data_IF_068215453410
#
_entry.id   IF_068215453410
#
_cell.length_a   1.000
_cell.length_b   1.000
_cell.length_c   1.000
_cell.angle_alpha   90.00
_cell.angle_beta   90.00
_cell.angle_gamma   90.00
#
_symmetry.space_group_name_H-M   'P 1'
#
loop_
_entity.id
_entity.type
_entity.pdbx_description
1 polymer ?
#
# COMPACT_ATOMS: atom_id res chain seq x y z
N UNK A 1 -17.85 -24.95 13.39
CA UNK A 1 -16.92 -23.54 14.12
C UNK A 1 -15.65 -23.84 14.45
N UNK A 2 -15.21 -24.71 15.19
CA UNK A 2 -14.05 -25.53 15.66
C UNK A 2 -12.93 -25.24 14.45
N UNK A 3 -13.06 -26.11 13.26
CA UNK A 3 -12.02 -26.11 12.22
C UNK A 3 -11.67 -24.78 11.82
N UNK A 4 -12.70 -23.82 11.53
CA UNK A 4 -12.17 -22.43 11.87
C UNK A 4 -11.55 -21.68 12.66
N UNK A 5 -11.61 -21.31 13.94
CA UNK A 5 -11.12 -21.47 15.25
C UNK A 5 -9.39 -21.99 14.99
N UNK A 6 -9.64 -23.38 14.72
CA UNK A 6 -8.23 -24.15 14.65
C UNK A 6 -7.59 -23.19 13.35
N UNK A 7 -7.87 -22.86 12.12
CA UNK A 7 -7.03 -22.10 11.47
C UNK A 7 -7.08 -20.49 11.52
N UNK A 8 -7.74 -20.25 12.83
CA UNK A 8 -7.69 -18.43 12.73
C UNK A 8 -6.34 -18.89 14.41
N UNK A 9 -6.57 -20.02 14.96
CA UNK A 9 -5.18 -19.87 15.82
C UNK A 9 -3.97 -20.35 15.73
N UNK A 10 -4.07 -21.21 14.22
CA UNK A 10 -3.02 -22.37 13.74
C UNK A 10 -1.79 -21.10 13.35
N UNK A 11 -0.74 -21.22 13.69
CA UNK A 11 0.57 -20.67 13.34
C UNK A 11 0.82 -20.39 11.94
N UNK A 12 0.29 -19.38 11.15
CA UNK A 12 0.22 -19.25 9.78
C UNK A 12 1.74 -18.27 9.39
N UNK A 13 2.62 -19.10 8.95
CA UNK A 13 4.31 -17.85 9.41
C UNK A 13 4.52 -17.16 10.43
N UNK A 14 4.09 -17.91 11.36
CA UNK A 14 4.64 -17.59 12.96
C UNK A 14 3.81 -16.55 13.16
N UNK A 15 2.75 -15.93 12.98
CA UNK A 15 1.95 -15.10 13.86
C UNK A 15 0.46 -15.76 13.68
N UNK A 16 -0.31 -15.77 14.48
CA UNK A 16 -2.11 -16.29 14.21
C UNK A 16 -2.60 -15.92 13.12
N UNK A 17 -3.40 -17.10 12.60
CA UNK A 17 -4.42 -16.59 11.18
C UNK A 17 -5.23 -15.23 11.93
N UNK A 18 -5.60 -15.09 12.94
CA UNK A 18 -6.76 -13.91 12.84
C UNK A 18 -5.81 -12.81 13.10
N UNK A 19 -4.74 -12.43 12.62
CA UNK A 19 -3.71 -11.23 12.70
C UNK A 19 -3.53 -10.86 11.17
N UNK A 20 -3.97 -11.55 10.07
CA UNK A 20 -4.12 -11.68 9.16
C UNK A 20 -5.38 -11.29 8.41
N UNK A 21 -6.35 -11.73 9.32
CA UNK A 21 -7.92 -11.50 9.06
C UNK A 21 -7.78 -10.20 9.25
N UNK A 22 -7.48 -9.80 10.81
CA UNK A 22 -7.81 -8.27 11.18
C UNK A 22 -6.74 -7.24 10.40
N UNK A 23 -5.74 -7.82 9.65
CA UNK A 23 -5.07 -7.07 8.53
C UNK A 23 -5.96 -6.83 7.54
N UNK A 24 -6.29 -7.74 6.58
CA UNK A 24 -6.93 -7.75 5.78
C UNK A 24 -8.34 -7.17 5.76
N UNK A 25 -8.75 -7.22 7.08
CA UNK A 25 -10.40 -6.83 7.07
C UNK A 25 -10.36 -5.10 7.31
N UNK A 26 -8.66 -4.61 7.77
CA UNK A 26 -8.21 -3.31 7.91
C UNK A 26 -8.06 -2.81 7.04
N UNK A 27 -7.45 -3.34 5.79
CA UNK A 27 -7.57 -3.30 4.19
C UNK A 27 -8.65 -2.83 3.32
N UNK A 28 -9.56 -4.01 3.64
CA UNK A 28 -10.78 -3.85 2.76
C UNK A 28 -11.66 -2.64 3.78
N UNK A 29 -12.19 -2.32 4.47
CA UNK A 29 -12.49 -1.19 5.05
C UNK A 29 -11.76 0.05 5.29
N UNK A 30 -10.35 0.48 4.85
CA UNK A 30 -9.95 1.13 4.59
C UNK A 30 -10.08 1.72 2.75
N UNK A 31 -10.05 0.16 2.06
CA UNK A 31 -10.23 0.21 0.93
C UNK A 31 -12.06 0.63 0.33
N UNK A 32 -12.77 0.05 0.62
CA UNK A 32 -14.19 0.86 0.67
C UNK A 32 -14.35 1.98 1.60
N UNK A 33 -13.77 2.44 2.23
CA UNK A 33 -13.63 4.10 2.58
C UNK A 33 -13.31 4.95 1.49
N UNK A 34 -12.19 4.94 0.98
CA UNK A 34 -11.51 5.17 -0.08
C UNK A 34 -12.25 5.54 -1.63
N UNK A 35 -13.43 4.03 -1.83
CA UNK A 35 -13.30 4.01 -3.18
C UNK A 35 -14.99 4.01 -2.93
N UNK A 36 -15.54 4.10 -2.13
CA UNK A 36 -17.22 4.26 -1.65
C UNK A 36 -17.94 5.75 -1.49
N UNK A 37 -16.95 6.29 -0.51
CA UNK A 37 -17.35 7.52 0.12
C UNK A 37 -16.74 8.44 -0.24
N UNK A 38 -15.05 8.53 -1.02
CA UNK A 38 -13.90 9.68 -0.70
C UNK A 38 -14.45 10.12 -2.58
N UNK A 39 -13.88 8.99 -3.60
CA UNK A 39 -14.10 9.63 -4.66
C UNK A 39 -15.19 9.76 -5.32
N UNK A 40 -16.15 10.05 -4.93
CA UNK A 40 -17.74 10.09 -5.68
C UNK A 40 -17.87 11.20 -6.55
N UNK A 41 -16.88 12.27 -6.20
CA UNK A 41 -17.06 13.70 -6.99
C UNK A 41 -15.56 13.81 -7.52
N UNK A 42 -16.04 14.56 -8.70
CA UNK A 42 -14.57 14.67 -9.69
C UNK A 42 -14.08 16.28 -9.23
N UNK A 43 -13.86 16.91 -8.61
CA UNK A 43 -13.67 17.53 -7.65
C UNK A 43 -12.17 17.64 -8.23
N UNK A 44 -11.17 18.86 -8.46
CA UNK A 44 -9.85 19.05 -9.28
C UNK A 44 -9.29 19.15 -7.80
N UNK A 45 -8.77 18.17 -6.99
CA UNK A 45 -8.07 18.01 -5.78
C UNK A 45 -7.12 19.18 -5.98
N UNK A 46 -7.41 20.00 -4.79
CA UNK A 46 -6.39 21.39 -4.35
C UNK A 46 -4.99 20.37 -3.67
N UNK A 47 -3.81 21.24 -4.17
CA UNK A 47 -2.53 20.51 -3.38
C UNK A 47 -2.49 20.32 -1.72
N UNK A 48 -3.66 21.11 -1.43
CA UNK A 48 -3.38 21.40 0.19
C UNK A 48 -3.99 20.16 0.82
N UNK A 49 -5.70 19.80 -0.12
CA UNK A 49 -6.60 18.31 -0.08
C UNK A 49 -5.76 16.85 0.03
N UNK A 50 -5.25 17.32 -0.96
CA UNK A 50 -3.83 15.63 -1.12
C UNK A 50 -2.98 15.38 -0.39
N UNK A 51 -2.59 16.68 0.06
CA UNK A 51 -1.61 16.90 1.41
C UNK A 51 -2.10 16.05 2.55
N UNK A 52 -3.28 16.68 2.96
CA UNK A 52 -3.95 16.24 3.98
C UNK A 52 -4.99 14.40 3.79
N UNK A 53 -5.22 14.26 2.78
CA UNK A 53 -5.50 12.80 2.68
C UNK A 53 -4.26 11.99 2.47
N UNK A 54 -3.54 12.65 2.33
CA UNK A 54 -2.22 11.65 2.20
C UNK A 54 -1.73 11.50 3.68
N UNK A 55 -1.78 12.62 4.45
CA UNK A 55 -1.02 12.30 5.91
C UNK A 55 -2.19 11.79 6.65
N UNK A 56 -3.44 11.75 6.18
CA UNK A 56 -4.63 11.06 7.32
C UNK A 56 -3.61 9.51 6.77
N UNK A 57 -3.90 9.15 5.53
CA UNK A 57 -3.60 7.25 5.15
C UNK A 57 -2.48 6.90 6.00
N UNK A 58 -1.52 8.30 5.50
CA UNK A 58 -0.17 7.88 6.66
C UNK A 58 -0.14 7.72 7.79
N UNK A 59 -0.94 8.44 8.47
CA UNK A 59 -1.16 8.42 10.09
C UNK A 59 -1.54 6.91 10.48
N UNK A 60 -2.65 6.37 9.50
CA UNK A 60 -3.35 5.04 9.77
C UNK A 60 -2.30 4.04 9.88
N UNK A 61 -1.51 4.05 8.57
CA UNK A 61 -0.40 3.27 8.66
C UNK A 61 0.88 2.83 9.79
N UNK A 62 0.97 4.26 10.40
CA UNK A 62 1.84 4.04 11.60
C UNK A 62 1.17 3.51 12.75
N UNK A 63 -0.08 4.10 12.66
CA UNK A 63 -0.88 3.60 13.70
C UNK A 63 -1.02 2.44 14.20
N UNK A 64 -1.18 1.29 12.73
CA UNK A 64 -1.94 0.23 12.60
C UNK A 64 -0.21 -0.58 13.31
N UNK A 65 1.00 0.01 12.80
CA UNK A 65 2.17 -0.29 13.34
C UNK A 65 2.33 -0.14 14.50
N UNK A 66 1.80 0.83 15.35
CA UNK A 66 2.19 1.05 16.98
C UNK A 66 1.00 -0.39 17.88
N UNK A 67 -0.28 -0.46 16.71
CA UNK A 67 -1.01 -1.69 16.76
C UNK A 67 0.12 -2.91 17.01
N UNK A 68 1.01 -3.25 15.74
CA UNK A 68 1.28 -4.67 16.19
C UNK A 68 2.60 -4.62 17.01
N UNK A 69 2.90 -3.06 17.17
CA UNK A 69 4.22 -3.20 18.53
C UNK A 69 4.05 -3.62 19.56
N UNK A 70 2.30 -3.32 20.08
CA UNK A 70 1.67 -3.80 21.16
C UNK A 70 0.97 -4.84 21.47
N UNK A 71 0.71 -5.73 20.08
CA UNK A 71 0.28 -7.25 20.11
C UNK A 71 1.39 -8.32 20.37
N UNK A 72 2.34 -7.81 18.69
CA UNK A 72 3.85 -9.06 18.53
C UNK A 72 4.27 -8.60 18.47
N UNK A 73 5.14 -7.34 19.53
CA UNK A 73 6.03 -7.45 20.30
C UNK A 73 6.88 -6.20 19.07
N UNK A 74 8.30 -5.59 19.54
CA UNK A 74 9.12 -4.83 18.80
C UNK A 74 9.54 -5.05 17.70
N UNK A 75 9.76 -6.62 17.57
CA UNK A 75 10.48 -7.09 16.27
C UNK A 75 9.86 -7.02 15.25
N UNK A 76 8.83 -7.25 15.47
CA UNK A 76 7.55 -7.74 14.58
C UNK A 76 7.15 -6.22 13.61
N UNK A 77 6.77 -5.46 15.03
CA UNK A 77 6.55 -3.86 14.46
C UNK A 77 7.50 -3.44 13.55
N UNK A 78 9.21 -3.60 14.30
CA UNK A 78 10.29 -3.01 13.48
C UNK A 78 10.40 -3.44 12.24
N UNK A 79 10.10 -5.09 11.66
CA UNK A 79 10.03 -5.22 10.31
C UNK A 79 8.94 -4.45 9.66
N UNK A 80 7.83 -4.32 10.58
CA UNK A 80 6.37 -3.33 9.58
C UNK A 80 7.44 -2.25 9.10
N UNK A 81 7.45 -1.61 10.21
CA UNK A 81 7.64 -0.32 9.92
C UNK A 81 9.02 0.20 8.97
N UNK A 82 9.90 -0.88 8.95
CA UNK A 82 10.84 -1.09 7.96
C UNK A 82 10.36 -1.47 6.34
N UNK A 83 9.07 -2.20 6.28
CA UNK A 83 8.76 -2.39 5.17
C UNK A 83 8.18 -1.05 4.92
N UNK A 84 7.44 -0.90 5.58
CA UNK A 84 6.02 0.18 5.46
C UNK A 84 7.32 1.71 4.69
N UNK A 85 8.03 1.94 5.63
CA UNK A 85 9.38 3.33 5.03
C UNK A 85 9.98 2.63 3.74
N UNK A 86 10.44 1.40 3.44
CA UNK A 86 11.02 1.08 2.28
C UNK A 86 10.21 1.14 1.18
N UNK A 87 8.80 0.46 1.04
CA UNK A 87 7.94 1.06 0.30
C UNK A 87 7.31 2.09 0.15
N UNK A 88 7.66 3.39 0.94
CA UNK A 88 6.99 4.72 0.58
C UNK A 88 8.43 5.39 0.43
N UNK A 89 9.46 5.17 0.37
CA UNK A 89 11.01 5.73 -0.12
C UNK A 89 10.82 5.58 -1.64
N UNK A 90 10.59 3.80 -2.26
CA UNK A 90 10.25 3.41 -3.46
C UNK A 90 9.14 4.24 -4.06
N UNK A 91 7.80 4.42 -3.89
CA UNK A 91 6.68 4.97 -4.25
C UNK A 91 7.53 6.97 -4.72
N UNK A 92 7.93 7.44 -3.69
CA UNK A 92 8.70 8.63 -3.81
C UNK A 92 9.48 8.95 -4.94
N UNK A 93 10.57 7.75 -5.31
CA UNK A 93 11.36 8.05 -6.42
C UNK A 93 10.25 7.22 -7.90
N UNK A 94 9.67 6.30 -8.27
CA UNK A 94 8.38 6.41 -9.10
C UNK A 94 7.74 7.56 -9.34
N UNK A 95 7.67 8.60 -8.43
CA UNK A 95 6.72 9.84 -8.55
C UNK A 95 7.73 10.48 -9.18
N UNK A 96 8.86 10.91 -8.45
CA UNK A 96 10.01 11.95 -9.16
C UNK A 96 10.10 11.26 -10.87
N UNK A 97 10.79 10.18 -10.91
CA UNK A 97 11.01 9.62 -12.45
C UNK A 97 9.93 10.08 -13.44
N UNK A 98 8.63 9.87 -13.20
CA UNK A 98 7.66 10.30 -13.63
C UNK A 98 7.22 11.90 -13.81
N UNK A 99 7.75 12.60 -13.08
CA UNK A 99 7.48 14.10 -12.85
C UNK A 99 8.71 14.66 -13.91
N UNK A 100 9.51 14.25 -13.83
CA UNK A 100 11.00 14.32 -14.91
C UNK A 100 10.93 14.07 -16.20
N UNK A 101 10.01 12.98 -16.39
CA UNK A 101 9.48 12.85 -18.04
C UNK A 101 8.31 13.09 -18.38
N UNK A 102 7.45 13.74 -17.54
CA UNK A 102 6.32 14.58 -17.79
C UNK A 102 6.85 16.18 -18.39
N UNK A 103 8.09 16.36 -17.59
CA UNK A 103 8.40 17.68 -17.74
C UNK A 103 9.51 18.07 -18.87
N UNK A 104 10.03 16.98 -19.24
CA UNK A 104 10.76 16.68 -20.34
C UNK A 104 10.13 16.87 -21.14
N UNK A 105 8.83 16.51 -21.20
CA UNK A 105 7.81 16.71 -23.15
C UNK A 105 6.92 17.55 -22.82
N UNK A 106 7.31 18.40 -21.80
CA UNK A 106 6.34 19.32 -21.69
C UNK A 106 4.72 19.38 -21.57
N UNK A 107 4.33 18.09 -21.19
CA UNK A 107 3.24 17.72 -21.39
C UNK A 107 1.67 18.87 -20.44
N UNK A 108 0.79 19.08 -21.13
CA UNK A 108 0.04 20.13 -20.72
C UNK A 108 -0.74 19.73 -19.39
N UNK A 109 -0.81 19.98 -18.75
CA UNK A 109 -1.43 19.80 -17.27
C UNK A 109 -2.90 18.89 -17.14
N UNK A 110 -3.64 19.39 -18.38
CA UNK A 110 -4.77 18.30 -18.29
C UNK A 110 -4.78 17.12 -18.96
N UNK A 111 -3.34 16.85 -19.61
CA UNK A 111 -3.13 15.17 -19.73
C UNK A 111 -2.00 14.26 -18.51
N UNK A 112 -1.82 15.50 -17.84
CA UNK A 112 -0.49 14.76 -17.02
C UNK A 112 -1.32 13.62 -16.17
N UNK A 113 -2.73 14.06 -15.70
CA UNK A 113 -3.34 12.93 -14.38
C UNK A 113 -3.14 11.55 -15.92
N UNK A 114 -3.90 11.68 -16.65
CA UNK A 114 -4.22 10.50 -17.82
C UNK A 114 -2.90 10.04 -17.94
N UNK A 115 -1.90 10.56 -18.48
CA UNK A 115 -0.15 9.64 -18.26
C UNK A 115 0.07 9.06 -17.28
N UNK A 116 0.27 9.82 -16.42
CA UNK A 116 0.22 9.63 -14.69
C UNK A 116 -0.32 8.09 -14.48
N UNK A 117 -1.89 7.91 -14.49
CA UNK A 117 -2.45 6.87 -14.25
C UNK A 117 -1.93 5.91 -15.02
N UNK A 118 -2.12 5.73 -16.54
CA UNK A 118 -1.43 4.83 -17.55
C UNK A 118 -0.18 4.34 -16.66
N UNK A 119 0.78 5.41 -16.32
CA UNK A 119 1.91 4.94 -15.78
C UNK A 119 2.14 4.06 -14.57
N UNK A 120 1.44 4.69 -13.95
CA UNK A 120 1.26 3.81 -12.30
C UNK A 120 0.82 2.60 -12.72
N UNK A 121 -0.36 2.39 -13.60
CA UNK A 121 -1.13 0.81 -13.70
C UNK A 121 0.44 0.15 -14.31
N UNK A 122 1.04 0.41 -15.70
CA UNK A 122 1.86 -0.02 -16.00
C UNK A 122 3.42 -0.70 -15.12
N UNK A 123 3.40 0.47 -13.90
CA UNK A 123 4.59 -0.46 -12.78
C UNK A 123 3.89 -1.20 -12.01
N UNK A 124 2.60 -0.89 -11.61
CA UNK A 124 2.01 -2.01 -10.63
C UNK A 124 2.33 -3.64 -11.35
N UNK A 125 1.83 -3.55 -12.84
CA UNK A 125 1.48 -4.42 -13.39
C UNK A 125 3.14 -5.22 -13.50
N UNK A 126 4.16 -4.36 -13.99
CA UNK A 126 5.68 -5.17 -13.76
C UNK A 126 5.71 -5.03 -12.72
N UNK A 127 5.97 -4.64 -11.69
CA UNK A 127 6.41 -4.99 -10.08
C UNK A 127 5.43 -6.30 -9.74
N UNK A 128 3.97 -6.40 -10.43
CA UNK A 128 3.04 -8.00 -9.78
C UNK A 128 4.39 -8.93 -10.34
N UNK A 129 4.45 -8.84 -11.78
CA UNK A 129 5.08 -10.00 -12.51
C UNK A 129 6.89 -9.80 -11.86
N UNK A 130 7.65 -9.31 -11.60
CA UNK A 130 8.59 -9.59 -11.37
C UNK A 130 8.70 -9.98 -9.76
N UNK A 131 7.99 -9.66 -8.99
CA UNK A 131 7.51 -9.99 -7.21
C UNK A 131 7.03 -11.93 -7.95
N UNK A 132 6.40 -11.78 -8.97
CA UNK A 132 6.11 -13.43 -8.60
C UNK A 132 6.88 -14.05 -9.90
N UNK A 133 7.90 -13.40 -10.48
CA UNK A 133 9.01 -14.65 -10.90
C UNK A 133 10.14 -14.54 -9.90
N UNK A 134 10.43 -13.42 -9.14
CA UNK A 134 11.62 -13.55 -8.06
C UNK A 134 11.07 -14.04 -7.16
N UNK A 135 9.59 -14.59 -6.68
CA UNK A 135 9.29 -15.46 -5.53
C UNK A 135 9.27 -16.70 -5.97
N UNK A 136 9.00 -16.82 -7.46
CA UNK A 136 8.91 -18.53 -7.86
C UNK A 136 10.59 -19.01 -7.95
N UNK A 137 11.03 -17.87 -8.73
CA UNK A 137 12.69 -18.11 -8.71
C UNK A 137 13.74 -18.52 -7.40
N UNK A 138 13.25 -17.61 -6.21
CA UNK A 138 13.62 -17.82 -4.52
C UNK A 138 13.04 -19.36 -3.95
N UNK A 139 11.83 -19.69 -4.19
CA UNK A 139 11.19 -20.95 -3.78
C UNK A 139 12.00 -22.34 -4.42
N UNK A 140 12.61 -22.44 -5.81
CA UNK A 140 13.39 -23.16 -6.59
C UNK A 140 14.76 -23.27 -5.92
N UNK A 141 15.47 -22.41 -5.22
CA UNK A 141 16.41 -22.45 -4.85
C UNK A 141 16.61 -21.80 -3.64
#
# INVERSE_FOLDING_TARGET
>A
MDALLAFLTSPIFGTPGWFWLAFLVLIITLLVLDLGVLHRDQHEIEMRESLLLYSGYFSVGVAFGGWIWWQLGGTKAMEYYTGFLVEQSLSMDNVFVMAMILGYFNIPRKYQHRVLFWGILGVIVLRAIMIGLGTALVQQF
#
